data_IF_609407242637
#
_entry.id   IF_609407242637
#
_cell.length_a   1.000
_cell.length_b   1.000
_cell.length_c   1.000
_cell.angle_alpha   90.00
_cell.angle_beta   90.00
_cell.angle_gamma   90.00
#
_symmetry.space_group_name_H-M   'P 1'
#
loop_
_entity.id
_entity.type
_entity.pdbx_description
1 polymer ?
#
# COMPACT_ATOMS: atom_id res chain seq x y z
N UNK A 1 80.86 -11.50 2.51
CA UNK A 1 79.90 -9.98 1.73
C UNK A 1 78.50 -9.91 1.90
N UNK A 2 78.37 -8.78 3.01
CA UNK A 2 77.02 -8.36 3.42
C UNK A 2 75.84 -8.29 2.46
N UNK A 3 74.98 -8.61 2.56
CA UNK A 3 73.23 -8.10 1.80
C UNK A 3 72.86 -7.22 2.51
N UNK A 4 72.80 -5.94 2.50
CA UNK A 4 71.75 -5.00 2.85
C UNK A 4 70.64 -5.19 2.57
N UNK A 5 69.83 -5.68 3.61
CA UNK A 5 67.91 -6.02 2.86
C UNK A 5 67.02 -4.52 2.91
N UNK A 6 67.35 -3.46 2.02
CA UNK A 6 66.43 -2.11 2.20
C UNK A 6 64.90 -2.35 2.83
N UNK A 7 64.80 -2.14 3.67
CA UNK A 7 62.65 -1.87 4.07
C UNK A 7 62.57 -0.93 3.49
N UNK A 8 61.51 -1.04 2.43
CA UNK A 8 60.48 -0.89 1.90
C UNK A 8 59.38 0.33 3.22
N UNK A 9 59.68 1.34 2.88
CA UNK A 9 58.08 2.27 3.51
C UNK A 9 57.39 2.28 2.90
N UNK A 10 56.49 1.78 3.99
CA UNK A 10 54.56 1.98 3.00
C UNK A 10 53.88 3.28 2.35
N UNK A 11 53.40 3.60 1.46
CA UNK A 11 53.32 4.35 0.74
C UNK A 11 51.76 4.54 1.36
N UNK A 12 51.83 6.16 2.37
CA UNK A 12 49.95 6.08 2.45
C UNK A 12 49.52 6.55 1.34
N UNK A 13 49.02 6.03 1.07
CA UNK A 13 47.76 6.47 0.27
C UNK A 13 46.85 7.59 0.77
N UNK A 14 46.85 8.73 -0.43
CA UNK A 14 46.19 10.40 -0.27
C UNK A 14 44.83 9.81 0.40
N UNK A 15 44.78 10.22 1.61
CA UNK A 15 43.10 10.28 2.25
C UNK A 15 42.62 11.44 1.45
N UNK A 16 41.61 11.06 0.55
CA UNK A 16 40.65 12.02 -0.31
C UNK A 16 40.06 12.73 1.25
N UNK A 17 40.89 13.69 1.92
CA UNK A 17 39.96 14.82 2.68
C UNK A 17 39.03 15.20 2.51
N UNK A 18 37.30 14.93 2.26
CA UNK A 18 36.44 15.57 2.00
C UNK A 18 36.16 16.94 2.17
N UNK A 19 36.61 18.44 2.02
CA UNK A 19 36.14 18.93 2.74
C UNK A 19 34.87 19.84 1.51
N UNK A 20 33.65 19.88 2.49
CA UNK A 20 32.42 20.45 1.94
C UNK A 20 31.23 19.58 3.09
N UNK A 21 31.53 18.86 3.48
CA UNK A 21 30.24 17.89 4.71
C UNK A 21 29.50 18.55 4.94
N UNK A 22 29.76 19.74 6.01
CA UNK A 22 28.93 20.89 7.06
C UNK A 22 28.39 21.57 6.01
N UNK A 23 28.94 22.04 5.16
CA UNK A 23 27.71 23.17 4.57
C UNK A 23 26.54 22.40 3.47
N UNK A 24 26.89 21.49 2.47
CA UNK A 24 25.67 20.95 2.14
C UNK A 24 25.14 20.09 2.74
N UNK A 25 25.34 19.19 4.45
CA UNK A 25 24.51 18.39 5.47
C UNK A 25 23.83 19.94 5.99
N UNK A 26 24.22 21.16 6.21
CA UNK A 26 23.17 22.29 6.38
C UNK A 26 22.29 22.25 6.10
N UNK A 27 22.29 22.59 4.51
CA UNK A 27 21.19 22.92 3.33
C UNK A 27 20.49 21.78 2.92
N UNK A 28 21.11 20.62 3.12
CA UNK A 28 20.18 19.58 3.12
C UNK A 28 19.44 19.18 4.16
N UNK A 29 19.50 19.74 5.36
CA UNK A 29 18.98 19.16 6.62
C UNK A 29 17.91 20.43 6.49
N UNK A 30 18.17 22.11 6.47
CA UNK A 30 17.24 23.16 6.06
C UNK A 30 16.06 22.57 5.01
N UNK A 31 16.70 22.22 3.92
CA UNK A 31 15.49 21.89 2.99
C UNK A 31 14.48 20.83 3.43
N UNK A 32 15.10 19.91 3.81
CA UNK A 32 14.23 18.47 4.33
C UNK A 32 13.12 18.98 5.53
N UNK A 33 13.54 20.02 6.46
CA UNK A 33 13.07 20.76 7.48
C UNK A 33 11.70 21.20 7.08
N UNK A 34 12.06 22.06 6.07
CA UNK A 34 11.11 23.10 5.33
C UNK A 34 9.86 22.21 4.41
N UNK A 35 10.79 21.09 3.66
CA UNK A 35 9.62 19.69 3.11
C UNK A 35 9.04 19.79 4.57
N UNK A 36 9.57 19.08 5.44
CA UNK A 36 8.38 18.62 6.88
C UNK A 36 7.69 19.39 7.16
N UNK A 37 8.13 20.32 7.31
CA UNK A 37 7.04 21.36 7.67
C UNK A 37 6.01 21.49 6.74
N UNK A 38 5.93 21.96 5.40
CA UNK A 38 5.05 21.78 4.26
C UNK A 38 3.98 20.99 4.30
N UNK A 39 4.88 19.65 4.76
CA UNK A 39 3.63 18.22 5.04
C UNK A 39 3.00 18.00 5.75
N UNK A 40 3.58 18.69 6.86
CA UNK A 40 3.04 18.87 8.60
C UNK A 40 1.75 19.96 8.16
N UNK A 41 1.78 20.85 7.57
CA UNK A 41 0.81 22.17 7.81
C UNK A 41 -0.74 21.29 7.30
N UNK A 42 -0.71 21.03 6.39
CA UNK A 42 -2.46 19.75 5.87
C UNK A 42 -2.66 19.14 7.36
N UNK A 43 -1.48 18.33 8.02
CA UNK A 43 -1.48 17.88 8.98
C UNK A 43 -2.24 18.51 10.02
N UNK A 44 -1.94 19.36 10.33
CA UNK A 44 -1.89 19.89 11.44
C UNK A 44 -3.42 20.65 11.81
N UNK A 45 -3.71 20.85 10.44
CA UNK A 45 -5.13 21.49 10.14
C UNK A 45 -5.94 20.68 10.54
N UNK A 46 -5.97 19.42 10.04
CA UNK A 46 -6.67 18.42 10.14
C UNK A 46 -7.11 18.03 11.58
N UNK A 47 -5.65 17.80 12.55
CA UNK A 47 -6.33 17.63 14.14
C UNK A 47 -6.18 18.93 14.82
N UNK A 48 -6.41 20.11 14.36
CA UNK A 48 -6.73 21.61 14.61
C UNK A 48 -8.12 21.76 14.54
N UNK A 49 -8.57 21.36 13.40
CA UNK A 49 -9.85 21.70 12.90
C UNK A 49 -11.03 20.73 13.68
N UNK A 50 -10.45 19.37 13.76
CA UNK A 50 -11.26 18.44 14.40
C UNK A 50 -11.55 18.39 15.93
N UNK A 51 -11.11 19.19 16.34
CA UNK A 51 -11.56 19.70 18.01
C UNK A 51 -11.79 21.56 18.18
N UNK A 52 -12.32 21.97 16.76
CA UNK A 52 -12.95 22.79 16.39
C UNK A 52 -14.57 22.70 15.92
N UNK A 53 -15.61 23.67 16.97
CA UNK A 53 -16.78 23.42 16.45
C UNK A 53 -16.95 24.71 15.01
N UNK A 54 -16.15 25.62 15.33
CA UNK A 54 -16.33 26.46 14.00
C UNK A 54 -15.12 26.20 12.63
N UNK A 55 -14.82 25.59 12.72
CA UNK A 55 -13.66 24.67 11.89
C UNK A 55 -14.42 25.43 10.63
N UNK A 56 -13.21 26.32 9.67
CA UNK A 56 -12.94 26.27 9.11
C UNK A 56 -12.14 25.85 7.13
N UNK A 57 -11.95 26.63 6.66
CA UNK A 57 -10.60 25.99 5.31
C UNK A 57 -9.44 26.09 5.75
N UNK A 58 -9.36 26.87 6.62
CA UNK A 58 -8.29 28.06 7.43
C UNK A 58 -7.73 27.04 8.50
N UNK A 59 -6.31 27.35 8.52
CA UNK A 59 -5.69 26.89 9.42
C UNK A 59 -5.86 27.83 10.67
N UNK A 60 -6.74 27.38 11.86
CA UNK A 60 -6.38 28.55 12.91
C UNK A 60 -6.76 27.92 14.36
N UNK A 61 -6.22 28.88 15.20
CA UNK A 61 -5.97 27.50 16.90
C UNK A 61 -7.53 27.66 17.22
N UNK A 62 -7.89 26.53 17.82
CA UNK A 62 -9.28 26.77 18.31
C UNK A 62 -9.81 27.43 19.14
N UNK A 63 -10.19 28.49 19.54
CA UNK A 63 -10.62 29.22 20.90
C UNK A 63 -11.14 28.70 21.89
N UNK A 64 -11.53 27.51 21.50
CA UNK A 64 -12.58 26.77 22.67
C UNK A 64 -12.29 25.40 21.96
N UNK A 65 -11.35 24.59 22.34
CA UNK A 65 -11.33 23.57 21.65
C UNK A 65 -12.54 22.40 22.17
N UNK A 66 -13.28 21.73 21.61
CA UNK A 66 -14.12 20.70 22.29
C UNK A 66 -13.80 19.36 21.34
N UNK A 67 -14.72 18.21 21.83
CA UNK A 67 -14.12 16.81 20.87
C UNK A 67 -16.18 16.38 20.54
N UNK A 68 -16.84 17.95 20.35
CA UNK A 68 -18.20 17.50 19.69
C UNK A 68 -18.30 16.72 18.69
N UNK A 69 -17.39 17.17 17.82
CA UNK A 69 -17.21 16.62 16.28
C UNK A 69 -16.83 15.57 16.14
N UNK A 70 -16.19 14.66 17.20
CA UNK A 70 -15.98 13.25 17.35
C UNK A 70 -17.05 12.57 17.75
N UNK A 71 -17.87 13.33 19.00
CA UNK A 71 -18.87 12.67 19.21
C UNK A 71 -20.29 12.67 17.92
N UNK A 72 -20.32 13.23 17.13
CA UNK A 72 -21.41 13.61 16.34
C UNK A 72 -20.84 12.82 14.94
N UNK A 73 -19.95 12.31 14.90
CA UNK A 73 -19.48 11.69 13.18
C UNK A 73 -19.48 9.96 14.57
N UNK A 74 -18.92 9.79 15.37
CA UNK A 74 -18.51 8.56 16.10
C UNK A 74 -19.80 7.94 15.84
N UNK A 75 -20.94 7.67 15.22
CA UNK A 75 -21.97 6.96 15.12
C UNK A 75 -22.12 5.73 14.24
N UNK A 76 -22.60 4.81 14.60
CA UNK A 76 -22.82 3.04 14.12
C UNK A 76 -23.34 3.17 12.44
N UNK A 77 -23.90 4.28 12.00
CA UNK A 77 -24.03 4.71 10.65
C UNK A 77 -23.59 5.52 9.43
N UNK A 78 -22.51 6.51 10.64
CA UNK A 78 -21.88 7.16 9.66
C UNK A 78 -20.67 6.60 9.57
N UNK A 79 -20.00 6.23 10.97
CA UNK A 79 -18.32 5.80 10.59
C UNK A 79 -18.51 4.50 11.20
N UNK A 80 -18.96 3.74 12.02
CA UNK A 80 -18.43 2.64 12.22
C UNK A 80 -18.82 1.59 11.18
N UNK A 81 -19.95 1.40 10.91
CA UNK A 81 -20.52 0.92 9.39
C UNK A 81 -19.68 0.91 8.43
N UNK A 82 -19.20 1.91 8.31
CA UNK A 82 -18.78 2.19 7.02
C UNK A 82 -17.19 2.01 6.83
N UNK A 83 -16.42 1.74 8.28
CA UNK A 83 -14.94 1.24 8.22
C UNK A 83 -15.17 -0.26 8.56
N UNK A 84 -16.22 -0.83 8.83
CA UNK A 84 -15.84 -1.77 8.66
C UNK A 84 -16.37 -2.78 7.11
N UNK A 85 -17.09 -1.88 6.61
CA UNK A 85 -17.58 -2.16 5.29
C UNK A 85 -16.32 -2.26 4.35
N UNK A 86 -15.35 -1.00 4.58
CA UNK A 86 -14.03 -0.60 4.36
C UNK A 86 -13.13 -1.92 4.50
N UNK A 87 -12.94 -1.62 5.27
CA UNK A 87 -11.58 -3.12 6.09
C UNK A 87 -12.34 -4.48 5.29
N UNK A 88 -13.96 -4.60 5.53
CA UNK A 88 -14.16 -6.30 4.78
C UNK A 88 -13.67 -6.18 3.16
N UNK A 89 -14.23 -4.68 2.42
CA UNK A 89 -14.31 -5.19 0.88
C UNK A 89 -12.37 -4.86 0.17
N UNK A 90 -12.18 -3.70 0.71
CA UNK A 90 -10.17 -4.17 0.91
C UNK A 90 -9.16 -5.07 1.64
N UNK A 91 -9.35 -5.61 2.71
CA UNK A 91 -9.22 -7.25 2.74
C UNK A 91 -9.49 -8.48 1.93
N UNK A 92 -10.59 -8.59 1.26
CA UNK A 92 -11.49 -9.36 0.71
C UNK A 92 -10.90 -9.53 -0.12
N UNK A 93 -10.43 -7.66 -0.84
CA UNK A 93 -9.68 -7.72 -2.34
C UNK A 93 -8.72 -8.12 -2.36
N UNK A 94 -7.57 -7.67 -1.08
CA UNK A 94 -6.00 -8.04 -0.97
C UNK A 94 -6.31 -9.22 -0.68
N UNK A 95 -6.53 -10.18 -0.18
CA UNK A 95 -6.25 -11.88 -0.07
C UNK A 95 -6.31 -12.21 -1.37
N UNK A 96 -7.54 -11.84 -2.08
CA UNK A 96 -7.82 -12.73 -3.43
C UNK A 96 -7.04 -12.14 -4.66
N UNK A 97 -6.30 -10.93 -4.14
CA UNK A 97 -5.49 -10.43 -5.44
C UNK A 97 -4.10 -11.09 -4.84
N UNK A 98 -3.61 -11.47 -3.51
CA UNK A 98 -2.55 -11.74 -2.83
C UNK A 98 -2.45 -13.27 -3.89
N UNK A 99 -3.47 -14.13 -3.00
CA UNK A 99 -3.79 -15.15 -3.71
C UNK A 99 -3.36 -15.69 -5.37
N UNK A 100 -4.47 -14.86 -6.17
CA UNK A 100 -4.27 -15.26 -7.60
C UNK A 100 -3.28 -15.13 -8.06
N UNK A 101 -2.26 -13.70 -7.37
CA UNK A 101 -1.15 -13.35 -7.87
C UNK A 101 -0.01 -14.25 -7.98
N UNK A 102 -0.03 -14.93 -6.64
CA UNK A 102 0.81 -16.02 -6.16
C UNK A 102 0.96 -17.05 -7.54
N UNK A 103 -0.14 -17.84 -7.17
CA UNK A 103 -0.47 -18.17 -8.26
C UNK A 103 -0.14 -18.48 -10.00
N UNK A 104 -0.40 -17.25 -10.36
CA UNK A 104 0.05 -16.89 -11.73
C UNK A 104 1.26 -16.39 -11.74
N UNK A 105 2.15 -15.88 -10.57
CA UNK A 105 3.42 -15.90 -11.02
C UNK A 105 4.26 -16.54 -10.73
N UNK A 106 3.80 -17.94 -10.10
CA UNK A 106 4.65 -19.02 -9.66
C UNK A 106 4.92 -19.54 -11.70
N UNK A 107 4.42 -19.99 -12.62
CA UNK A 107 4.71 -20.31 -13.58
C UNK A 107 5.58 -19.58 -14.70
N UNK A 108 4.95 -17.63 -14.29
CA UNK A 108 5.37 -16.76 -14.94
C UNK A 108 7.00 -17.03 -14.29
N UNK A 109 7.32 -16.91 -13.33
CA UNK A 109 8.90 -16.86 -12.45
C UNK A 109 9.69 -18.00 -12.95
N UNK A 110 9.20 -19.02 -12.77
CA UNK A 110 9.92 -20.14 -12.63
C UNK A 110 10.20 -21.15 -14.56
N UNK A 111 9.22 -20.52 -15.32
CA UNK A 111 9.10 -21.19 -16.35
C UNK A 111 9.74 -20.19 -17.50
N UNK A 112 10.89 -20.34 -18.19
CA UNK A 112 11.23 -19.33 -19.23
C UNK A 112 11.15 -19.43 -20.62
N UNK A 113 10.07 -18.77 -21.04
CA UNK A 113 9.06 -18.67 -22.04
C UNK A 113 8.99 -17.22 -22.85
N UNK A 114 8.96 -17.03 -23.87
CA UNK A 114 9.24 -16.19 -24.36
C UNK A 114 7.78 -14.76 -24.57
N UNK A 115 6.89 -16.18 -24.05
CA UNK A 115 5.22 -15.12 -24.36
C UNK A 115 5.64 -14.46 -22.55
N UNK A 116 6.42 -14.55 -21.58
CA UNK A 116 6.01 -14.42 -19.86
C UNK A 116 6.31 -12.37 -20.12
N UNK A 117 7.42 -12.47 -20.63
CA UNK A 117 7.67 -10.49 -21.08
C UNK A 117 6.11 -9.99 -21.56
N UNK A 118 6.03 -10.65 -23.14
CA UNK A 118 4.73 -9.62 -23.53
C UNK A 118 3.77 -10.40 -23.06
N UNK A 119 3.04 -10.93 -22.05
CA UNK A 119 1.84 -10.88 -21.46
C UNK A 119 1.71 -10.67 -20.31
N UNK A 120 3.23 -10.73 -19.56
CA UNK A 120 3.06 -9.34 -18.31
C UNK A 120 2.84 -7.38 -18.91
N UNK A 121 3.80 -7.42 -19.95
CA UNK A 121 3.20 -6.00 -20.39
C UNK A 121 2.28 -5.55 -20.83
N UNK A 122 1.51 -6.53 -21.73
CA UNK A 122 0.33 -6.26 -21.78
C UNK A 122 -0.56 -6.31 -20.68
N UNK A 123 -0.83 -6.88 -19.99
CA UNK A 123 -1.71 -6.62 -18.47
C UNK A 123 -1.22 -5.68 -17.62
N UNK A 124 -0.09 -5.24 -17.82
CA UNK A 124 0.50 -3.91 -17.47
C UNK A 124 -0.71 -2.82 -18.31
N UNK A 125 -0.14 -2.88 -19.00
CA UNK A 125 -0.65 -1.37 -20.17
C UNK A 125 -2.16 -1.51 -20.14
N UNK A 126 -2.32 -2.74 -20.30
CA UNK A 126 -4.53 -2.60 -20.11
C UNK A 126 -4.71 -1.90 -18.63
N UNK A 127 -4.16 -1.83 -17.58
CA UNK A 127 -4.25 -1.40 -16.55
C UNK A 127 -3.58 0.09 -16.70
N UNK A 128 -3.36 0.77 -17.60
CA UNK A 128 -3.16 2.12 -17.77
C UNK A 128 -4.90 2.71 -17.98
N UNK A 129 -5.42 2.22 -18.63
CA UNK A 129 -6.77 2.67 -19.01
C UNK A 129 -7.30 3.53 -17.61
N UNK A 130 -7.88 4.46 -17.73
CA UNK A 130 -8.49 5.38 -16.80
C UNK A 130 -10.11 4.47 -15.97
N UNK A 131 -9.89 4.27 -15.13
CA UNK A 131 -10.97 3.67 -14.31
C UNK A 131 -12.52 3.91 -14.49
N UNK A 132 -12.44 5.23 -14.89
CA UNK A 132 -13.53 6.54 -15.32
C UNK A 132 -14.18 5.84 -16.56
N UNK A 133 -13.50 5.09 -17.17
CA UNK A 133 -13.74 5.13 -19.28
C UNK A 133 -14.17 3.62 -18.76
N UNK A 134 -13.83 2.75 -18.21
CA UNK A 134 -13.69 1.19 -18.09
C UNK A 134 -15.45 1.27 -17.32
N UNK A 135 -15.92 1.98 -16.41
CA UNK A 135 -16.83 2.33 -15.27
C UNK A 135 -18.18 2.00 -16.35
N UNK A 136 -18.67 2.38 -17.40
CA UNK A 136 -19.56 2.55 -18.19
C UNK A 136 -19.90 1.22 -18.53
N UNK A 137 -19.18 -0.01 -19.28
CA UNK A 137 -19.19 -0.91 -19.36
C UNK A 137 -19.55 -1.97 -18.54
N UNK A 138 -18.41 -1.77 -17.17
CA UNK A 138 -18.84 -2.82 -16.13
C UNK A 138 -20.21 -2.32 -15.12
N UNK A 139 -20.42 -1.05 -15.30
CA UNK A 139 -21.37 -1.17 -14.72
C UNK A 139 -22.67 -2.26 -15.36
N UNK A 140 -22.67 -1.88 -17.06
CA UNK A 140 -24.08 -2.60 -17.45
C UNK A 140 -23.88 -3.92 -17.59
N UNK A 141 -22.25 -4.52 -17.40
CA UNK A 141 -22.05 -6.18 -16.74
C UNK A 141 -22.64 -6.18 -15.39
N UNK A 142 -22.40 -5.60 -14.27
CA UNK A 142 -23.07 -5.71 -12.94
C UNK A 142 -24.81 -6.29 -13.49
N UNK A 143 -25.34 -4.85 -14.46
CA UNK A 143 -26.43 -4.98 -14.09
C UNK A 143 -26.90 -6.50 -14.78
N UNK A 144 -26.55 -6.32 -16.05
CA UNK A 144 -27.19 -7.68 -16.70
C UNK A 144 -26.56 -8.98 -15.73
N UNK A 145 -25.72 -9.51 -15.27
CA UNK A 145 -25.27 -10.57 -14.13
C UNK A 145 -26.06 -10.01 -12.52
N UNK A 146 -27.02 -8.96 -12.62
CA UNK A 146 -27.55 -8.90 -11.15
C UNK A 146 -26.14 -9.07 -9.96
N UNK A 147 -25.27 -8.46 -10.06
CA UNK A 147 -24.35 -8.17 -9.01
C UNK A 147 -24.42 -7.08 -8.14
N UNK A 148 -25.62 -5.63 -9.15
CA UNK A 148 -25.40 -4.49 -8.39
C UNK A 148 -25.76 -4.42 -6.97
N UNK A 149 -25.18 -3.57 -5.98
CA UNK A 149 -25.43 -3.80 -4.39
C UNK A 149 -24.68 -5.18 -3.65
N UNK A 150 -23.89 -5.77 -4.83
CA UNK A 150 -23.22 -7.16 -4.01
C UNK A 150 -21.78 -6.34 -3.73
N UNK A 151 -21.26 -6.60 -2.22
CA UNK A 151 -20.34 -6.06 -1.61
C UNK A 151 -18.81 -7.35 -2.04
N UNK A 152 -19.54 -8.29 -2.09
CA UNK A 152 -18.46 -9.35 -2.64
C UNK A 152 -17.92 -9.30 -4.25
N UNK A 153 -18.57 -8.89 -5.27
CA UNK A 153 -18.43 -8.53 -6.50
C UNK A 153 -17.74 -7.38 -6.95
N UNK A 154 -18.15 -5.93 -5.85
CA UNK A 154 -17.72 -5.02 -5.99
C UNK A 154 -15.77 -5.20 -5.25
N UNK A 155 -15.62 -6.01 -3.88
CA UNK A 155 -14.34 -6.79 -3.94
C UNK A 155 -13.54 -7.49 -5.00
N UNK A 156 -14.08 -8.18 -5.17
CA UNK A 156 -13.69 -9.05 -6.71
C UNK A 156 -12.85 -8.08 -7.89
N UNK A 157 -14.18 -7.20 -8.30
CA UNK A 157 -13.59 -5.97 -9.28
C UNK A 157 -12.34 -5.40 -8.85
N UNK A 158 -12.44 -4.80 -7.41
CA UNK A 158 -11.10 -4.23 -6.76
C UNK A 158 -9.94 -5.12 -6.51
N UNK A 159 -10.18 -6.31 -6.14
CA UNK A 159 -9.12 -7.29 -6.70
C UNK A 159 -8.67 -7.57 -7.75
N UNK A 160 -10.22 -7.37 -9.15
CA UNK A 160 -9.29 -7.51 -10.51
C UNK A 160 -8.55 -6.36 -10.88
N UNK A 161 -8.75 -5.20 -10.55
CA UNK A 161 -8.17 -3.74 -10.76
C UNK A 161 -6.62 -3.40 -10.12
N UNK A 162 -6.64 -4.21 -9.22
CA UNK A 162 -5.25 -4.28 -8.63
C UNK A 162 -4.05 -5.10 -8.94
N UNK A 163 -4.59 -6.29 -9.71
CA UNK A 163 -4.00 -7.39 -9.93
C UNK A 163 -3.09 -7.24 -11.06
N UNK A 164 -2.61 -6.76 -11.81
CA UNK A 164 -1.98 -6.11 -12.70
C UNK A 164 -0.61 -6.09 -11.93
N UNK A 165 -0.58 -4.69 -11.34
CA UNK A 165 0.59 -4.25 -10.54
C UNK A 165 0.49 -5.54 -9.24
N UNK A 166 -0.10 -6.16 -8.74
CA UNK A 166 0.12 -7.45 -7.35
C UNK A 166 0.95 -8.00 -8.22
N UNK A 167 0.47 -8.81 -9.44
CA UNK A 167 0.86 -9.86 -10.23
C UNK A 167 2.65 -9.72 -10.58
N UNK A 168 2.87 -8.18 -11.19
CA UNK A 168 4.19 -7.90 -11.59
C UNK A 168 5.02 -7.93 -10.23
N UNK A 169 4.75 -7.02 -8.87
CA UNK A 169 5.67 -7.27 -7.97
C UNK A 169 5.89 -8.65 -7.42
N UNK A 170 4.65 -9.87 -7.41
CA UNK A 170 4.63 -11.11 -6.49
C UNK A 170 5.84 -11.42 -7.39
N UNK A 171 5.62 -11.48 -8.96
CA UNK A 171 6.87 -12.28 -9.66
C UNK A 171 7.95 -11.73 -9.55
N UNK A 172 8.48 -10.38 -9.82
CA UNK A 172 9.56 -9.99 -8.85
C UNK A 172 10.21 -10.16 -7.58
N UNK A 173 9.19 -10.27 -6.99
CA UNK A 173 10.33 -10.95 -5.25
C UNK A 173 10.05 -12.79 -5.60
N UNK A 174 9.04 -13.31 -6.03
CA UNK A 174 9.41 -14.91 -6.27
C UNK A 174 10.89 -15.17 -7.34
N UNK A 175 11.18 -13.76 -8.22
CA UNK A 175 12.77 -14.38 -9.05
C UNK A 175 13.58 -14.15 -8.21
N UNK A 176 13.47 -13.30 -7.20
CA UNK A 176 14.79 -13.31 -6.19
C UNK A 176 14.89 -14.54 -5.17
N UNK A 177 13.82 -15.37 -4.67
CA UNK A 177 13.68 -16.88 -4.20
C UNK A 177 14.59 -17.87 -4.80
N UNK A 178 15.53 -18.34 -4.62
CA UNK A 178 16.65 -18.98 -5.10
C UNK A 178 16.04 -20.74 -5.93
N UNK A 179 16.42 -20.82 -6.77
CA UNK A 179 15.65 -22.18 -7.18
C UNK A 179 15.87 -23.90 -6.58
N UNK A 180 17.32 -23.93 -6.61
CA UNK A 180 18.17 -24.49 -5.51
C UNK A 180 16.99 -24.73 -4.86
N UNK A 181 16.41 -23.70 -3.75
CA UNK A 181 15.52 -24.56 -2.60
C UNK A 181 14.39 -25.24 -3.40
N UNK A 182 13.98 -25.01 -4.21
CA UNK A 182 12.64 -25.88 -5.05
C UNK A 182 13.26 -27.44 -5.43
N UNK A 183 14.43 -27.24 -5.90
CA UNK A 183 15.03 -28.15 -6.49
C UNK A 183 14.93 -29.45 -5.34
N UNK A 184 15.73 -29.18 -4.67
CA UNK A 184 16.20 -29.51 -2.81
C UNK A 184 14.71 -30.49 -2.85
N UNK A 185 13.84 -29.80 -3.10
CA UNK A 185 12.28 -30.08 -2.54
C UNK A 185 11.85 -31.11 -3.75
N UNK A 186 12.10 -31.20 -5.12
CA UNK A 186 11.65 -32.17 -5.85
C UNK A 186 12.68 -32.78 -5.85
N UNK A 187 13.90 -32.68 -5.66
CA UNK A 187 14.67 -34.19 -5.02
C UNK A 187 14.07 -35.19 -3.99
N UNK A 188 13.54 -34.41 -2.83
CA UNK A 188 12.89 -34.90 -1.85
C UNK A 188 11.54 -35.25 -2.30
N UNK A 189 10.80 -35.51 -3.81
CA UNK A 189 9.41 -36.06 -4.23
C UNK A 189 8.28 -34.81 -3.81
N UNK A 190 8.76 -33.45 -3.66
CA UNK A 190 7.71 -32.62 -3.54
C UNK A 190 7.07 -32.45 -5.15
N UNK A 191 5.97 -32.45 -5.04
CA UNK A 191 5.33 -31.52 -6.22
C UNK A 191 5.71 -30.24 -6.45
N UNK A 192 5.83 -29.59 -7.55
CA UNK A 192 5.66 -28.05 -7.82
C UNK A 192 4.66 -27.17 -7.25
N UNK A 193 3.65 -27.24 -6.64
CA UNK A 193 2.27 -26.92 -5.85
C UNK A 193 2.41 -27.10 -4.14
N UNK A 194 3.55 -28.33 -4.22
CA UNK A 194 3.65 -28.37 -2.38
C UNK A 194 4.81 -27.83 -2.41
N UNK A 195 6.01 -27.85 -3.27
CA UNK A 195 7.51 -26.79 -2.92
C UNK A 195 6.57 -25.00 -3.26
N UNK A 196 5.87 -24.97 -3.88
CA UNK A 196 5.53 -23.52 -3.89
C UNK A 196 4.84 -23.26 -2.36
N UNK A 197 3.79 -23.96 -1.51
CA UNK A 197 3.26 -23.72 -0.55
C UNK A 197 3.98 -24.29 0.62
N UNK A 198 4.97 -24.70 0.69
CA UNK A 198 5.87 -25.59 1.57
C UNK A 198 7.45 -24.38 1.81
N UNK A 199 7.85 -24.20 0.53
CA UNK A 199 9.24 -23.73 0.49
C UNK A 199 8.93 -21.76 -0.04
N UNK A 200 8.48 -21.67 -1.24
CA UNK A 200 8.14 -20.35 -2.00
C UNK A 200 7.46 -19.42 -1.20
N UNK A 201 6.33 -19.89 -0.65
CA UNK A 201 5.29 -18.68 0.07
C UNK A 201 6.11 -18.04 1.61
N UNK A 202 6.32 -19.80 2.24
CA UNK A 202 7.09 -19.18 3.82
C UNK A 202 8.17 -18.01 3.54
N UNK A 203 9.20 -18.13 2.41
CA UNK A 203 10.78 -17.68 1.76
C UNK A 203 9.27 -15.80 1.69
N UNK A 204 8.63 -16.12 1.05
CA UNK A 204 8.19 -15.06 0.10
C UNK A 204 7.20 -13.91 1.15
N UNK A 205 6.53 -14.18 2.62
CA UNK A 205 5.98 -13.98 3.75
C UNK A 205 6.19 -12.19 3.84
N UNK A 206 7.56 -11.94 3.74
CA UNK A 206 7.89 -10.21 3.97
C UNK A 206 7.26 -9.84 2.45
N UNK A 207 7.45 -10.10 1.54
CA UNK A 207 7.21 -9.82 0.06
C UNK A 207 5.95 -9.72 -0.15
N UNK A 208 5.50 -10.86 0.44
CA UNK A 208 3.70 -11.13 0.10
C UNK A 208 2.71 -10.06 1.09
N UNK A 209 3.13 -9.75 2.23
CA UNK A 209 2.88 -8.32 2.97
C UNK A 209 2.83 -7.48 2.55
N UNK A 210 4.30 -7.02 1.54
CA UNK A 210 4.19 -5.67 0.87
C UNK A 210 3.19 -5.43 -0.06
N UNK A 211 2.77 -6.63 -0.65
CA UNK A 211 2.10 -6.61 -1.99
C UNK A 211 0.28 -6.45 -1.33
N UNK A 212 -0.32 -7.43 -0.44
CA UNK A 212 -1.28 -7.19 0.32
C UNK A 212 -1.59 -5.68 1.06
N UNK A 213 -0.84 -4.95 1.66
CA UNK A 213 -0.87 -3.43 2.15
C UNK A 213 -1.17 -2.81 0.94
N UNK A 214 -0.07 -3.01 -0.25
CA UNK A 214 -0.41 -1.98 -0.85
C UNK A 214 -1.98 -2.81 -1.64
N UNK A 215 -2.36 -3.19 -2.28
CA UNK A 215 -3.41 -3.63 -2.46
C UNK A 215 -4.88 -3.30 -1.56
N UNK A 216 -4.29 -3.58 -0.55
CA UNK A 216 -5.60 -3.13 0.57
C UNK A 216 -5.46 -1.21 0.89
N UNK A 217 -4.06 -0.98 0.42
CA UNK A 217 -4.63 0.51 0.76
C UNK A 217 -5.33 1.01 -0.80
N UNK A 218 -5.18 0.60 -2.04
CA UNK A 218 -5.98 0.64 -3.28
C UNK A 218 -7.00 0.79 -2.98
N UNK A 219 -8.15 -0.05 -2.49
CA UNK A 219 -9.12 -0.53 -2.00
C UNK A 219 -9.75 0.21 -1.00
N UNK A 220 -9.03 -0.14 -0.52
CA UNK A 220 -9.07 0.81 1.05
C UNK A 220 -9.50 2.84 0.36
N UNK A 221 -8.77 3.23 -0.16
CA UNK A 221 -9.12 4.40 -0.32
C UNK A 221 -10.01 4.24 -1.99
N UNK A 222 -10.58 3.43 -2.01
CA UNK A 222 -11.06 3.73 -3.57
C UNK A 222 -12.86 4.45 -3.27
N UNK A 223 -12.87 5.34 -4.07
CA UNK A 223 -14.07 6.51 -3.47
C UNK A 223 -14.81 5.96 -4.63
N UNK A 224 -14.35 5.95 -6.06
CA UNK A 224 -15.22 5.73 -7.12
C UNK A 224 -16.01 4.43 -7.65
N UNK A 225 -15.61 3.16 -7.35
CA UNK A 225 -16.11 2.21 -7.66
C UNK A 225 -17.37 1.54 -6.97
N UNK A 226 -17.03 1.47 -5.25
CA UNK A 226 -17.91 1.98 -4.62
C UNK A 226 -19.43 2.63 -4.58
N UNK A 227 -18.88 3.78 -5.07
CA UNK A 227 -19.58 4.78 -5.18
C UNK A 227 -20.97 4.71 -6.23
N UNK A 228 -20.25 4.02 -7.61
CA UNK A 228 -20.92 3.31 -9.01
C UNK A 228 -21.83 2.35 -8.54
N UNK A 229 -21.15 1.24 -7.72
CA UNK A 229 -21.87 -0.13 -7.81
C UNK A 229 -22.54 -0.32 -6.36
N UNK A 230 -22.22 -0.04 -5.04
CA UNK A 230 -23.01 0.07 -4.01
C UNK A 230 -23.91 1.21 -3.45
N UNK A 231 -25.41 1.23 -4.29
CA UNK A 231 -26.46 1.73 -3.95
C UNK A 231 -26.71 2.39 -2.93
N UNK A 232 -26.75 1.63 -1.60
CA UNK A 232 -27.33 1.35 -0.49
C UNK A 232 -26.53 2.07 0.28
N UNK A 233 -27.19 3.08 1.43
CA UNK A 233 -25.33 2.94 2.64
C UNK A 233 -25.81 1.81 3.04
N UNK A 234 -25.96 0.32 3.61
CA UNK A 234 -25.83 0.08 4.27
C UNK A 234 -24.01 -1.19 4.22
N UNK A 235 -23.70 -0.71 2.81
CA UNK A 235 -22.64 -1.17 2.19
C UNK A 235 -21.35 -0.52 1.81
N UNK A 236 -21.93 1.06 1.98
CA UNK A 236 -20.73 1.84 1.47
C UNK A 236 -20.11 1.92 2.36
N UNK A 237 -18.45 1.94 1.80
CA UNK A 237 -17.11 1.84 2.63
C UNK A 237 -17.06 3.71 2.32
N UNK A 238 -16.39 3.67 3.79
CA UNK A 238 -16.05 4.90 4.22
C UNK A 238 -15.35 6.14 3.60
N UNK A 239 -14.77 5.69 2.33
CA UNK A 239 -14.13 6.40 1.64
C UNK A 239 -15.49 7.25 0.73
N UNK A 240 -16.32 6.56 0.53
CA UNK A 240 -17.88 6.91 0.29
C UNK A 240 -18.66 8.10 1.46
N UNK A 241 -18.67 7.89 2.34
CA UNK A 241 -19.60 8.24 3.72
C UNK A 241 -19.16 9.39 3.71
N UNK A 242 -17.59 9.97 3.51
CA UNK A 242 -17.07 11.32 3.12
C UNK A 242 -17.71 12.32 2.89
N UNK A 243 -18.30 11.75 1.81
CA UNK A 243 -19.69 13.00 0.91
C UNK A 243 -20.75 13.31 1.84
N UNK A 244 -21.06 12.61 2.85
CA UNK A 244 -21.91 13.18 4.51
C UNK A 244 -21.74 14.49 4.76
N UNK A 245 -20.37 14.76 4.42
CA UNK A 245 -19.69 16.11 4.90
C UNK A 245 -20.28 17.34 4.02
N UNK A 246 -20.67 16.92 2.78
CA UNK A 246 -20.53 18.28 1.93
C UNK A 246 -22.08 18.34 2.08
N UNK A 247 -22.75 19.42 2.16
CA UNK A 247 -24.40 20.02 2.35
C UNK A 247 -24.74 20.81 1.16
N UNK A 248 -26.05 20.88 1.21
CA UNK A 248 -26.55 21.45 -0.45
C UNK A 248 -25.75 22.98 -0.13
N UNK A 249 -25.44 23.48 -1.26
CA UNK A 249 -24.95 24.85 -1.79
C UNK A 249 -23.88 25.25 -0.75
N UNK A 250 -22.38 23.89 -1.45
CA UNK A 250 -21.24 23.88 -1.01
C UNK A 250 -20.87 24.40 0.49
N UNK A 251 -21.53 24.29 1.41
CA UNK A 251 -21.31 24.41 2.54
C UNK A 251 -20.46 22.70 3.56
N UNK A 252 -19.35 22.74 3.48
CA UNK A 252 -19.01 21.84 4.15
C UNK A 252 -18.71 21.90 5.33
N UNK A 253 -18.79 20.24 6.13
CA UNK A 253 -18.95 20.52 7.95
C UNK A 253 -17.38 20.29 8.38
N UNK A 254 -16.50 21.39 8.46
CA UNK A 254 -15.09 21.16 7.94
C UNK A 254 -14.67 20.32 9.38
N UNK A 255 -15.16 20.52 10.51
CA UNK A 255 -15.00 19.93 11.97
C UNK A 255 -15.19 18.53 11.95
N UNK A 256 -16.53 18.19 11.68
CA UNK A 256 -16.96 16.79 11.34
C UNK A 256 -15.88 16.00 10.35
N UNK A 257 -15.54 16.74 9.42
CA UNK A 257 -14.90 15.95 8.23
C UNK A 257 -13.67 15.70 8.58
N UNK A 258 -13.09 16.44 9.44
CA UNK A 258 -11.57 16.42 10.16
C UNK A 258 -11.36 15.41 10.88
N UNK A 259 -12.29 15.14 11.90
CA UNK A 259 -12.29 14.36 12.91
C UNK A 259 -12.81 13.03 12.09
N UNK A 260 -14.19 13.13 11.35
CA UNK A 260 -13.70 11.78 10.38
C UNK A 260 -12.29 11.41 9.42
N UNK A 261 -11.80 12.06 8.98
CA UNK A 261 -10.49 12.08 8.75
C UNK A 261 -9.49 11.20 8.78
N UNK A 262 -9.08 11.69 10.40
CA UNK A 262 -8.81 11.09 11.34
C UNK A 262 -8.90 10.19 11.72
N UNK A 263 -10.36 9.63 12.11
CA UNK A 263 -10.83 7.92 11.93
C UNK A 263 -10.52 6.78 11.14
N UNK A 264 -11.27 7.71 10.01
CA UNK A 264 -10.73 6.94 8.65
C UNK A 264 -9.11 6.43 8.63
N UNK A 265 -8.34 7.18 9.12
CA UNK A 265 -6.92 7.05 9.00
C UNK A 265 -6.56 5.84 9.61
N UNK A 266 -6.97 6.00 10.77
CA UNK A 266 -7.01 4.91 11.77
C UNK A 266 -6.55 3.34 11.96
N UNK A 267 -7.47 2.74 10.82
CA UNK A 267 -6.82 1.40 10.14
C UNK A 267 -5.67 1.56 9.34
N UNK A 268 -5.44 2.11 8.56
CA UNK A 268 -3.96 2.05 8.06
C UNK A 268 -3.13 2.21 8.57
N UNK A 269 -3.03 3.28 9.73
CA UNK A 269 -1.99 3.24 10.62
C UNK A 269 -1.86 2.05 11.59
N UNK A 270 -2.97 1.68 11.74
CA UNK A 270 -2.49 0.26 12.59
C UNK A 270 -1.93 -0.91 11.88
N UNK A 271 -2.44 -0.94 10.22
CA UNK A 271 -1.97 -2.11 9.42
C UNK A 271 -0.43 -1.63 9.32
N UNK A 272 0.64 -0.47 8.98
CA UNK A 272 1.64 0.24 9.23
C UNK A 272 2.07 -0.35 10.40
N UNK A 273 1.58 0.07 11.05
CA UNK A 273 2.12 -0.67 12.50
C UNK A 273 2.89 -2.14 12.79
N UNK A 274 1.31 -2.73 12.30
CA UNK A 274 1.23 -4.30 12.25
C UNK A 274 3.10 -4.91 11.29
N UNK A 275 2.80 -3.83 10.37
CA UNK A 275 3.29 -4.49 9.09
C UNK A 275 4.79 -4.01 9.49
N UNK A 276 5.07 -2.64 9.64
CA UNK A 276 6.78 -2.13 10.25
C UNK A 276 7.02 -3.17 11.18
N UNK A 277 6.34 -3.70 12.28
CA UNK A 277 6.92 -4.30 13.59
C UNK A 277 7.59 -5.60 12.81
N UNK A 278 6.35 -6.46 12.03
CA UNK A 278 6.64 -7.61 10.73
C UNK A 278 8.10 -7.75 10.16
N UNK A 279 7.91 -6.46 9.57
CA UNK A 279 9.03 -6.50 8.45
C UNK A 279 10.73 -6.27 9.41
N UNK A 280 10.66 -5.52 10.29
CA UNK A 280 11.60 -5.09 11.31
C UNK A 280 12.87 -6.23 11.44
N UNK A 281 12.41 -7.22 11.21
CA UNK A 281 13.58 -8.16 11.97
C UNK A 281 13.93 -8.91 10.73
N UNK A 282 13.43 -9.14 9.40
CA UNK A 282 13.18 -10.33 8.70
C UNK A 282 14.30 -9.89 6.95
N UNK A 283 15.02 -8.63 6.87
CA UNK A 283 15.78 -8.12 6.06
C UNK A 283 17.38 -9.03 6.58
N UNK A 284 17.40 -9.59 7.50
CA UNK A 284 18.45 -10.28 8.16
C UNK A 284 18.88 -11.63 6.52
N UNK A 285 18.14 -11.69 6.01
CA UNK A 285 18.55 -12.82 4.57
C UNK A 285 19.51 -12.06 3.82
N UNK A 286 20.15 -10.60 4.22
CA UNK A 286 21.36 -10.14 3.48
C UNK A 286 22.80 -10.77 3.56
N UNK A 287 22.43 -11.83 4.88
CA UNK A 287 23.57 -12.91 4.85
C UNK A 287 23.57 -14.33 4.25
N UNK A 288 22.48 -14.80 3.98
CA UNK A 288 22.24 -16.47 3.02
C UNK A 288 22.93 -16.49 1.83
N UNK A 289 23.19 -15.20 1.20
CA UNK A 289 24.60 -16.13 0.47
C UNK A 289 25.72 -14.91 0.17
N UNK A 290 26.82 -15.76 1.23
CA UNK A 290 28.14 -15.27 0.76
C UNK A 290 28.70 -15.80 -0.34
N UNK A 291 28.54 -15.24 -1.86
CA UNK A 291 29.45 -15.45 -3.03
C UNK A 291 30.13 -14.40 -3.53
#
# INVERSE_FOLDING_TARGET
MSATTAARRPVRAPSVASPRRSATQFWANLVLIVIGLLFAAPLAWVVLASIDSAATYRVAWPTKPTLDNFTEVLTPELTLRPLLNSLVLSTGAAVVTVVVSVLAAYPLSRYRSRFNAPFLYSVLFASCLPITAIMVPVYSLFVQLRLINQPWAVALFLAASALPMALWMTKNFMDSVPVSLEEAAWVDGASAMRALFTIVVPLMRPALSVVFVFVFLQAWGNFFVPFVLLLTPDWQPAAVSIYAFFGQYGTIAYGRLAAYSLLYSIPVLGLYMIVTRGLGGTFALSGAVKG
#
